data_IF_888677635856
#
_entry.id   IF_888677635856
#
_cell.length_a   1.000
_cell.length_b   1.000
_cell.length_c   1.000
_cell.angle_alpha   90.00
_cell.angle_beta   90.00
_cell.angle_gamma   90.00
#
_symmetry.space_group_name_H-M   'P 1'
#
loop_
_entity.id
_entity.type
_entity.pdbx_description
1 polymer ?
#
# COMPACT_ATOMS: atom_id res chain seq x y z
N UNK A 1 16.22 -12.46 -19.70
CA UNK A 1 15.62 -13.41 -19.03
C UNK A 1 13.97 -13.21 -19.03
N UNK A 2 13.48 -14.28 -19.82
CA UNK A 2 12.05 -14.86 -20.38
C UNK A 2 11.18 -14.19 -18.83
N UNK A 3 11.47 -15.16 -17.85
CA UNK A 3 10.92 -15.04 -16.27
C UNK A 3 11.01 -13.89 -15.64
N UNK A 4 11.51 -13.03 -16.37
CA UNK A 4 11.60 -11.33 -15.90
C UNK A 4 10.52 -10.01 -16.13
N UNK A 5 9.43 -10.84 -17.39
CA UNK A 5 8.97 -10.01 -17.69
C UNK A 5 7.59 -10.59 -18.09
N UNK A 6 6.74 -9.91 -17.92
CA UNK A 6 4.77 -10.15 -18.19
C UNK A 6 4.65 -9.94 -19.51
N UNK A 7 4.34 -10.87 -20.39
CA UNK A 7 3.54 -10.53 -21.40
C UNK A 7 2.17 -10.06 -21.51
N UNK A 8 1.78 -8.73 -21.82
CA UNK A 8 0.13 -8.55 -21.56
C UNK A 8 -0.10 -8.15 -23.28
N UNK A 9 -1.11 -9.12 -24.01
CA UNK A 9 -0.69 -9.33 -25.22
C UNK A 9 0.45 -8.75 -26.60
N UNK A 10 0.38 -7.69 -26.79
CA UNK A 10 1.86 -7.28 -27.50
C UNK A 10 2.88 -6.37 -26.57
N UNK A 11 2.58 -5.96 -25.11
CA UNK A 11 3.08 -5.13 -24.21
C UNK A 11 3.92 -6.10 -23.23
N UNK A 12 5.32 -5.76 -23.21
CA UNK A 12 5.95 -6.46 -22.40
C UNK A 12 6.36 -5.65 -20.90
N UNK A 13 6.40 -6.10 -19.77
CA UNK A 13 6.65 -5.42 -18.62
C UNK A 13 7.54 -6.25 -18.02
N UNK A 14 8.31 -5.36 -17.08
CA UNK A 14 9.14 -6.00 -16.06
C UNK A 14 8.93 -6.30 -15.03
N UNK A 15 9.05 -7.70 -14.63
CA UNK A 15 8.27 -7.61 -13.11
C UNK A 15 9.14 -7.04 -12.29
N UNK A 16 10.10 -6.86 -12.44
CA UNK A 16 11.20 -6.14 -11.24
C UNK A 16 12.07 -4.99 -11.94
N UNK A 17 12.20 -3.71 -11.67
CA UNK A 17 13.34 -3.14 -11.98
C UNK A 17 14.08 -2.47 -10.58
N UNK A 18 15.56 -2.55 -10.74
CA UNK A 18 16.06 -1.91 -9.64
C UNK A 18 16.58 -0.58 -10.18
N UNK A 19 16.48 0.66 -9.21
CA UNK A 19 16.93 2.30 -10.15
C UNK A 19 18.33 2.66 -9.12
N UNK A 20 19.19 2.55 -9.76
CA UNK A 20 20.47 2.91 -8.97
C UNK A 20 20.61 4.49 -9.62
N UNK A 21 21.55 5.02 -8.90
CA UNK A 21 22.40 6.46 -9.03
C UNK A 21 22.59 6.91 -7.96
N UNK A 22 23.78 8.37 -8.27
CA UNK A 22 24.23 8.59 -6.73
C UNK A 22 23.27 9.33 -5.80
N UNK A 23 23.68 9.70 -4.77
CA UNK A 23 23.00 10.80 -3.62
C UNK A 23 22.40 11.88 -4.53
N UNK A 24 20.82 12.53 -4.17
CA UNK A 24 20.01 13.45 -4.20
C UNK A 24 19.89 13.15 -6.05
N UNK A 25 19.98 12.10 -6.57
CA UNK A 25 19.70 11.72 -8.05
C UNK A 25 17.95 11.68 -8.39
N UNK A 26 17.23 11.59 -7.41
CA UNK A 26 15.98 11.77 -7.48
C UNK A 26 15.19 10.80 -7.29
N UNK A 27 15.79 9.19 -6.71
CA UNK A 27 15.43 7.56 -6.66
C UNK A 27 14.27 8.10 -5.83
N UNK A 28 14.43 8.53 -4.49
CA UNK A 28 13.39 8.54 -3.47
C UNK A 28 12.37 9.25 -3.56
N UNK A 29 12.44 10.17 -4.82
CA UNK A 29 11.25 11.04 -5.65
C UNK A 29 10.58 10.07 -6.49
N UNK A 30 10.77 8.80 -6.75
CA UNK A 30 9.88 8.05 -7.43
C UNK A 30 9.22 7.25 -6.82
N UNK A 31 9.71 6.72 -5.74
CA UNK A 31 8.82 6.32 -4.36
C UNK A 31 7.52 6.87 -3.91
N UNK A 32 7.95 8.56 -3.73
CA UNK A 32 7.12 9.43 -2.93
C UNK A 32 6.05 9.70 -4.05
N UNK A 33 6.35 9.91 -5.65
CA UNK A 33 5.56 9.78 -6.60
C UNK A 33 4.72 8.87 -6.79
N UNK A 34 4.43 7.57 -6.24
CA UNK A 34 3.38 6.33 -6.16
C UNK A 34 2.77 7.00 -4.61
N UNK A 35 3.42 7.05 -4.00
CA UNK A 35 2.53 7.52 -2.67
C UNK A 35 1.77 8.48 -2.94
N UNK A 36 2.34 10.15 -3.16
CA UNK A 36 1.66 10.76 -3.18
C UNK A 36 0.30 10.75 -4.33
N UNK A 37 0.73 9.89 -5.73
CA UNK A 37 -0.30 9.93 -6.52
C UNK A 37 -1.46 9.12 -5.87
N UNK A 38 -1.01 7.77 -5.22
CA UNK A 38 -1.95 7.12 -4.60
C UNK A 38 -3.34 7.55 -3.46
N UNK A 39 -2.14 8.52 -2.40
CA UNK A 39 -2.70 9.20 -1.43
C UNK A 39 -3.63 10.48 -1.86
N UNK A 40 -3.50 11.13 -3.00
CA UNK A 40 -4.40 11.95 -4.09
C UNK A 40 -5.44 11.40 -4.88
N UNK A 41 -5.68 10.24 -5.22
CA UNK A 41 -6.76 9.71 -6.00
C UNK A 41 -7.17 8.80 -4.52
N UNK A 42 -7.24 8.30 -3.12
CA UNK A 42 -7.93 7.96 -2.71
C UNK A 42 -8.41 8.76 -1.40
N UNK A 43 -7.95 9.43 -1.08
CA UNK A 43 -7.84 11.31 -0.35
C UNK A 43 -8.09 12.54 -0.08
N UNK A 44 -7.49 12.66 -1.67
CA UNK A 44 -7.48 13.88 -2.14
C UNK A 44 -6.15 14.40 -1.77
N UNK A 45 -5.81 15.73 -3.01
CA UNK A 45 -3.99 16.30 -2.61
C UNK A 45 -4.35 16.15 -0.97
N UNK A 46 -2.36 15.66 -0.61
CA UNK A 46 -2.67 15.76 0.46
C UNK A 46 -1.95 17.60 1.30
N UNK A 47 -1.79 17.47 2.50
CA UNK A 47 -0.86 18.83 3.00
C UNK A 47 0.26 18.89 2.91
N UNK A 48 0.63 17.93 3.07
CA UNK A 48 2.35 17.78 2.85
C UNK A 48 2.56 18.28 1.41
N UNK A 49 1.88 18.34 0.22
CA UNK A 49 2.16 18.67 -1.00
C UNK A 49 2.42 20.14 -1.40
N UNK A 50 1.59 20.95 -0.20
CA UNK A 50 2.35 22.62 -0.19
C UNK A 50 3.69 23.19 -0.29
N UNK A 51 4.74 21.55 -0.01
CA UNK A 51 6.14 21.61 0.45
C UNK A 51 6.59 20.98 -0.71
N UNK A 52 5.89 20.01 -1.64
CA UNK A 52 6.60 19.05 -2.65
C UNK A 52 6.74 19.47 -3.98
N UNK A 53 6.37 21.10 -4.35
CA UNK A 53 6.99 21.62 -5.40
C UNK A 53 8.61 21.57 -5.67
N UNK A 54 8.85 21.64 -6.26
CA UNK A 54 10.57 22.21 -7.81
C UNK A 54 10.96 22.93 -6.78
N UNK A 55 12.27 23.11 -5.51
CA UNK A 55 12.76 24.50 -4.64
C UNK A 55 13.39 25.07 -5.86
N UNK A 56 14.01 24.50 -6.79
CA UNK A 56 15.39 25.73 -7.68
C UNK A 56 15.19 26.74 -8.48
N UNK A 57 13.72 27.22 -8.15
CA UNK A 57 13.49 28.44 -8.38
C UNK A 57 11.88 29.05 -7.93
N UNK A 58 11.87 30.38 -7.18
CA UNK A 58 10.97 30.81 -6.84
C UNK A 58 9.94 30.49 -7.43
N UNK A 59 9.32 30.84 -8.85
CA UNK A 59 8.50 30.66 -9.42
C UNK A 59 7.96 29.26 -9.86
N UNK A 60 8.64 28.56 -9.73
CA UNK A 60 7.85 26.56 -9.39
C UNK A 60 7.54 26.48 -7.95
N UNK A 61 6.87 27.91 -7.17
CA UNK A 61 5.78 27.19 -6.41
C UNK A 61 4.24 27.49 -7.09
N UNK A 62 4.58 28.37 -8.07
CA UNK A 62 3.07 28.62 -8.75
C UNK A 62 3.08 27.50 -9.91
N UNK A 63 4.09 27.23 -10.38
CA UNK A 63 3.66 26.21 -11.43
C UNK A 63 3.27 25.00 -11.25
N UNK A 64 2.15 24.54 -12.24
CA UNK A 64 1.94 23.25 -12.38
C UNK A 64 2.55 22.11 -12.53
N UNK A 65 2.14 21.14 -12.21
CA UNK A 65 3.13 19.53 -11.79
C UNK A 65 1.85 18.71 -12.22
N UNK A 66 2.49 17.62 -13.23
CA UNK A 66 1.73 16.65 -14.02
C UNK A 66 2.26 15.31 -13.41
N UNK A 67 1.43 14.37 -13.27
CA UNK A 67 1.06 13.23 -12.77
C UNK A 67 0.04 12.16 -13.58
N UNK A 68 1.30 11.16 -14.07
CA UNK A 68 0.02 10.16 -14.84
C UNK A 68 0.54 8.83 -14.97
N UNK A 69 -0.13 7.85 -14.63
CA UNK A 69 0.81 6.19 -14.62
C UNK A 69 -0.23 5.47 -15.64
N UNK A 70 0.26 4.44 -16.75
CA UNK A 70 -0.38 3.89 -17.49
C UNK A 70 -0.56 2.18 -16.52
N UNK A 71 -1.61 1.90 -16.67
CA UNK A 71 -1.93 0.85 -15.92
C UNK A 71 -2.93 -0.09 -16.71
N UNK A 72 -2.78 -1.37 -16.57
CA UNK A 72 -3.45 -2.32 -16.89
C UNK A 72 -4.93 -2.82 -15.86
N UNK A 73 -5.45 -3.10 -16.36
CA UNK A 73 -7.22 -3.56 -15.46
C UNK A 73 -7.78 -5.19 -16.68
N UNK A 74 -7.46 -6.28 -16.04
CA UNK A 74 -7.89 -7.12 -17.41
C UNK A 74 -7.32 -7.29 -18.38
N UNK A 75 -7.74 -7.14 -19.87
CA UNK A 75 -7.73 -6.99 -21.22
C UNK A 75 -7.35 -5.87 -21.63
N UNK A 76 -7.22 -4.76 -20.99
CA UNK A 76 -7.75 -3.19 -21.43
C UNK A 76 -6.52 -2.24 -19.96
N UNK A 77 -5.84 -1.11 -21.19
CA UNK A 77 -4.91 -0.50 -20.63
C UNK A 77 -5.52 0.73 -20.85
N UNK A 78 -5.12 1.77 -19.49
CA UNK A 78 -5.82 2.86 -19.22
C UNK A 78 -4.66 3.84 -19.02
N UNK A 79 -4.47 5.12 -19.52
CA UNK A 79 -3.52 6.41 -19.13
C UNK A 79 -4.62 7.16 -17.46
N UNK A 80 -3.81 7.50 -16.48
CA UNK A 80 -5.06 8.10 -15.25
C UNK A 80 -3.51 9.16 -15.33
N UNK A 81 -4.21 10.04 -15.19
CA UNK A 81 -3.24 11.60 -14.77
C UNK A 81 -4.46 12.80 -14.38
N UNK A 82 -3.76 13.83 -13.36
CA UNK A 82 -3.44 14.69 -13.13
C UNK A 82 -2.89 15.73 -12.98
N UNK A 83 -2.93 17.30 -13.18
CA UNK A 83 -1.95 18.27 -13.06
C UNK A 83 -2.93 19.61 -11.99
N UNK A 84 -1.81 19.56 -11.36
CA UNK A 84 -1.99 20.54 -10.24
C UNK A 84 -0.86 21.33 -9.72
N UNK A 85 -1.16 22.68 -9.28
CA UNK A 85 -0.28 23.76 -8.30
C UNK A 85 -0.35 23.18 -6.66
N UNK A 86 0.82 22.36 -6.83
CA UNK A 86 1.11 21.74 -5.83
C UNK A 86 0.86 22.69 -4.13
N UNK A 87 1.82 24.13 -4.27
CA UNK A 87 1.85 24.96 -3.50
C UNK A 87 0.41 25.11 -2.74
N UNK A 88 -0.54 25.27 -3.89
CA UNK A 88 -2.09 25.62 -3.28
C UNK A 88 -2.95 24.43 -3.13
N UNK A 89 -2.60 23.33 -3.60
CA UNK A 89 -3.17 22.09 -3.38
C UNK A 89 -4.51 21.93 -4.57
N UNK A 90 -4.58 22.70 -5.55
CA UNK A 90 -5.31 23.03 -6.51
C UNK A 90 -5.18 22.03 -7.61
N UNK A 91 -6.02 21.29 -7.98
CA UNK A 91 -6.02 21.01 -9.17
C UNK A 91 -6.21 21.77 -10.28
N UNK A 92 -5.61 21.56 -11.50
CA UNK A 92 -5.69 22.22 -12.83
C UNK A 92 -6.43 21.61 -13.87
N UNK A 93 -6.25 19.86 -13.73
CA UNK A 93 -6.74 19.02 -14.74
C UNK A 93 -6.52 17.47 -14.26
N UNK A 94 -7.44 16.85 -14.89
CA UNK A 94 -7.45 15.69 -14.67
C UNK A 94 -8.01 15.04 -16.03
N UNK A 95 -7.09 13.56 -16.10
CA UNK A 95 -7.97 12.96 -17.16
C UNK A 95 -7.67 10.83 -17.25
N UNK A 96 -8.81 10.26 -18.10
CA UNK A 96 -8.77 9.16 -18.48
C UNK A 96 -8.63 8.45 -19.78
N UNK A 97 -7.78 7.72 -20.12
CA UNK A 97 -7.42 7.49 -21.75
C UNK A 97 -7.63 5.93 -21.63
N UNK A 98 -8.39 5.37 -22.15
CA UNK A 98 -8.24 3.54 -22.76
C UNK A 98 -6.90 3.77 -24.06
N UNK A 99 -5.77 3.25 -23.50
CA UNK A 99 -5.30 2.67 -24.33
C UNK A 99 -5.16 1.92 -25.71
N UNK A 100 -5.06 1.90 -27.06
CA UNK A 100 -4.78 0.64 -27.50
C UNK A 100 -3.82 0.34 -28.00
N UNK A 101 -3.30 -1.16 -28.34
CA UNK A 101 -2.27 -1.61 -29.00
C UNK A 101 -1.48 -0.89 -30.06
N UNK A 102 -2.38 -0.59 -31.37
CA UNK A 102 -1.96 0.22 -32.32
C UNK A 102 -1.54 1.48 -32.08
N UNK A 103 -1.41 2.08 -30.77
CA UNK A 103 -0.99 3.29 -30.35
C UNK A 103 -2.00 4.57 -29.86
N UNK A 104 -3.25 4.43 -30.73
CA UNK A 104 -4.24 5.68 -29.93
C UNK A 104 -4.85 4.94 -29.21
N UNK A 105 -5.40 6.11 -27.94
CA UNK A 105 -6.04 6.45 -26.80
C UNK A 105 -7.20 6.92 -27.44
N UNK A 106 -8.15 6.68 -26.88
CA UNK A 106 -9.64 7.23 -26.43
C UNK A 106 -9.76 7.99 -24.86
N UNK A 107 -10.16 9.33 -24.90
CA UNK A 107 -10.21 9.74 -23.92
C UNK A 107 -11.56 9.30 -23.59
N UNK A 108 -11.72 9.06 -21.91
CA UNK A 108 -13.05 8.51 -21.34
C UNK A 108 -13.53 9.81 -20.46
N UNK A 109 -12.99 10.33 -20.22
CA UNK A 109 -13.15 11.88 -19.23
C UNK A 109 -12.02 12.74 -19.18
N UNK A 110 -12.37 14.07 -18.79
CA UNK A 110 -11.75 14.69 -18.63
C UNK A 110 -11.90 16.47 -17.98
N UNK A 111 -11.58 16.78 -17.42
CA UNK A 111 -11.87 18.06 -16.71
C UNK A 111 -10.71 18.88 -16.47
N UNK A 112 -11.01 20.04 -16.86
CA UNK A 112 -9.98 21.29 -16.67
C UNK A 112 -10.19 22.61 -15.81
N UNK A 113 -9.04 22.20 -14.52
CA UNK A 113 -9.63 23.11 -13.40
C UNK A 113 -10.57 22.92 -12.36
N UNK A 114 -11.25 23.88 -12.46
CA UNK A 114 -12.43 23.86 -11.63
C UNK A 114 -13.94 23.44 -12.48
N UNK A 115 -13.51 23.26 -13.44
CA UNK A 115 -14.69 23.45 -14.46
C UNK A 115 -15.55 21.71 -14.46
N UNK A 116 -17.01 21.96 -14.99
CA UNK A 116 -17.35 20.14 -14.90
C UNK A 116 -16.68 19.37 -15.46
N UNK A 117 -16.66 17.85 -15.04
CA UNK A 117 -16.11 16.85 -15.69
C UNK A 117 -16.80 16.68 -16.66
N UNK A 118 -16.35 16.38 -18.16
CA UNK A 118 -16.49 15.89 -19.18
C UNK A 118 -16.23 14.58 -20.01
N UNK A 119 -17.68 13.67 -20.25
CA UNK A 119 -17.26 12.27 -21.17
C UNK A 119 -17.52 12.30 -21.67
N UNK A 120 -16.82 11.62 -22.87
CA UNK A 120 -15.91 11.29 -24.26
C UNK A 120 -17.70 11.03 -24.93
N UNK A 121 -18.16 11.69 -25.57
CA UNK A 121 -19.57 11.39 -26.33
C UNK A 121 -19.29 10.64 -26.94
N UNK A 122 -18.28 9.72 -27.26
CA UNK A 122 -18.85 8.23 -27.85
C UNK A 122 -19.18 7.26 -26.74
N UNK A 123 -19.45 7.32 -25.71
CA UNK A 123 -19.41 6.08 -24.50
C UNK A 123 -21.40 6.40 -24.45
N UNK A 124 -21.62 5.53 -24.90
CA UNK A 124 -23.46 5.40 -24.86
C UNK A 124 -22.78 4.70 -23.85
N UNK A 125 -23.87 5.83 -23.02
CA UNK A 125 -24.70 5.50 -21.61
C UNK A 125 -26.45 4.83 -21.66
N UNK A 126 -26.35 4.08 -20.56
CA UNK A 126 -28.00 4.66 -20.31
C UNK A 126 -28.52 5.60 -19.58
N UNK A 127 -30.02 5.94 -19.83
CA UNK A 127 -30.46 6.88 -19.15
C UNK A 127 -29.75 6.61 -17.56
N UNK A 128 -30.33 5.69 -16.71
CA UNK A 128 -29.76 6.07 -15.56
C UNK A 128 -28.02 6.09 -15.06
N UNK A 129 -27.13 5.58 -16.00
CA UNK A 129 -25.83 5.92 -15.97
C UNK A 129 -25.52 7.57 -16.49
N UNK A 130 -26.53 7.87 -17.35
CA UNK A 130 -26.04 9.66 -18.07
C UNK A 130 -26.24 10.18 -16.98
N UNK A 131 -28.04 10.04 -16.43
CA UNK A 131 -28.20 10.54 -15.30
C UNK A 131 -26.92 10.58 -13.79
N UNK A 132 -26.95 9.61 -13.15
CA UNK A 132 -25.91 9.43 -12.48
C UNK A 132 -24.24 10.00 -12.81
N UNK A 133 -23.96 10.24 -14.03
CA UNK A 133 -23.03 10.72 -14.16
C UNK A 133 -22.82 12.59 -14.48
N UNK A 134 -23.97 13.19 -15.03
CA UNK A 134 -24.02 14.04 -14.90
C UNK A 134 -24.46 14.75 -13.40
N UNK A 135 -25.42 14.20 -12.54
CA UNK A 135 -25.42 14.92 -11.46
C UNK A 135 -24.20 15.14 -10.66
N UNK A 136 -23.39 14.28 -10.73
CA UNK A 136 -21.96 14.09 -10.12
C UNK A 136 -21.10 15.00 -10.76
N UNK A 137 -20.86 14.94 -12.07
CA UNK A 137 -20.35 16.20 -12.59
C UNK A 137 -20.43 17.61 -12.36
N UNK A 138 -22.02 17.73 -12.47
CA UNK A 138 -22.41 18.94 -11.60
C UNK A 138 -22.18 19.11 -10.35
N UNK A 139 -22.33 18.38 -9.41
CA UNK A 139 -22.20 18.65 -7.73
C UNK A 139 -20.23 18.88 -7.94
N UNK A 140 -19.69 18.43 -8.42
CA UNK A 140 -18.13 18.94 -8.46
C UNK A 140 -17.91 19.88 -8.95
N UNK A 141 -18.78 20.38 -10.05
CA UNK A 141 -18.13 21.66 -10.82
C UNK A 141 -17.91 23.11 -9.61
N UNK A 142 -16.98 23.18 -9.54
CA UNK A 142 -15.75 24.59 -8.84
C UNK A 142 -14.84 23.27 -7.52
N UNK A 143 -15.18 22.57 -7.53
CA UNK A 143 -14.25 21.44 -6.95
C UNK A 143 -12.53 21.68 -7.44
N UNK A 144 -11.66 22.47 -6.45
CA UNK A 144 -10.34 22.61 -6.95
C UNK A 144 -9.39 21.43 -6.15
N UNK A 145 -9.65 20.47 -5.23
CA UNK A 145 -9.26 20.21 -4.24
C UNK A 145 -8.99 18.29 -4.06
N UNK A 146 -10.24 17.92 -4.69
CA UNK A 146 -10.24 16.77 -4.87
C UNK A 146 -10.00 16.28 -6.39
N UNK A 147 -10.08 15.19 -6.92
CA UNK A 147 -10.23 14.39 -7.79
C UNK A 147 -11.45 13.77 -7.94
N UNK A 148 -12.00 13.83 -9.38
CA UNK A 148 -13.58 13.38 -9.80
C UNK A 148 -13.27 12.16 -10.14
N UNK A 149 -12.24 11.15 -10.12
CA UNK A 149 -12.44 9.96 -10.10
C UNK A 149 -12.17 9.33 -8.91
N UNK A 150 -12.36 10.29 -7.67
CA UNK A 150 -12.09 9.72 -6.11
C UNK A 150 -13.48 9.80 -6.02
N UNK A 151 -14.29 10.76 -6.72
CA UNK A 151 -15.42 11.88 -6.00
C UNK A 151 -16.70 10.02 -6.94
N UNK A 152 -16.62 9.81 -7.74
CA UNK A 152 -17.33 8.52 -8.78
C UNK A 152 -17.10 7.40 -8.07
N UNK A 153 -16.08 7.25 -7.22
CA UNK A 153 -15.91 5.83 -6.43
C UNK A 153 -16.68 6.21 -4.94
N UNK A 154 -16.58 7.44 -4.05
CA UNK A 154 -17.05 7.70 -2.72
C UNK A 154 -18.45 6.94 -2.45
N UNK A 155 -18.40 5.93 -1.65
CA UNK A 155 -19.46 5.53 -1.26
C UNK A 155 -20.69 4.98 -2.27
N UNK A 156 -20.21 4.62 -3.84
CA UNK A 156 -20.96 4.10 -5.08
C UNK A 156 -20.52 2.69 -5.46
N UNK A 157 -22.06 2.14 -5.68
CA UNK A 157 -21.52 0.95 -6.25
C UNK A 157 -21.73 0.85 -8.17
N UNK A 158 -21.21 0.03 -8.96
CA UNK A 158 -21.25 -0.31 -10.03
C UNK A 158 -21.62 -1.84 -10.23
N UNK A 159 -22.53 -1.43 -11.19
CA UNK A 159 -22.81 -3.08 -11.77
C UNK A 159 -21.87 -3.58 -13.17
N UNK A 160 -21.46 -4.94 -12.68
CA UNK A 160 -20.44 -5.19 -13.66
C UNK A 160 -20.76 -4.98 -14.77
N UNK A 161 -21.65 -4.63 -15.39
CA UNK A 161 -22.34 -4.32 -17.03
C UNK A 161 -22.23 -2.35 -17.51
N UNK A 162 -21.85 -1.89 -16.22
CA UNK A 162 -21.89 -0.52 -16.26
C UNK A 162 -21.08 -0.19 -17.34
N UNK A 163 -21.25 0.95 -18.58
CA UNK A 163 -20.34 1.44 -19.01
C UNK A 163 -19.25 2.68 -18.09
N UNK A 164 -19.92 2.73 -17.04
CA UNK A 164 -18.68 3.87 -16.27
C UNK A 164 -17.97 2.65 -15.28
N UNK A 165 -17.99 1.39 -15.28
CA UNK A 165 -17.33 0.97 -14.47
C UNK A 165 -15.87 1.17 -14.72
N UNK A 166 -15.51 1.48 -15.57
CA UNK A 166 -13.62 2.08 -15.67
C UNK A 166 -13.60 2.76 -14.53
N UNK A 167 -14.20 3.96 -14.00
CA UNK A 167 -13.98 4.92 -12.96
C UNK A 167 -13.77 3.32 -11.57
N UNK A 168 -14.37 2.63 -11.32
CA UNK A 168 -13.68 1.74 -10.71
C UNK A 168 -12.85 1.07 -10.75
N UNK A 169 -12.53 0.64 -11.92
CA UNK A 169 -11.68 -0.47 -12.06
C UNK A 169 -10.28 0.18 -12.02
N UNK A 170 -9.94 1.70 -12.73
CA UNK A 170 -9.03 2.75 -12.19
C UNK A 170 -8.77 2.67 -10.92
N UNK A 171 -9.80 3.18 -10.06
CA UNK A 171 -9.56 3.61 -8.70
C UNK A 171 -8.89 2.36 -7.89
N UNK A 172 -10.03 1.06 -7.98
CA UNK A 172 -9.46 -0.02 -7.16
C UNK A 172 -8.42 -0.10 -7.56
N UNK A 173 -7.72 -0.42 -9.09
CA UNK A 173 -6.34 -0.88 -9.39
C UNK A 173 -5.25 0.22 -8.37
N UNK A 174 -5.08 1.68 -8.39
CA UNK A 174 -4.57 2.49 -7.60
C UNK A 174 -4.83 1.77 -6.31
N UNK A 175 -5.59 1.85 -5.60
CA UNK A 175 -6.25 1.37 -4.26
C UNK A 175 -5.45 0.27 -3.56
N UNK A 176 -5.46 -0.55 -4.37
CA UNK A 176 -4.99 -2.30 -3.97
C UNK A 176 -3.78 -2.59 -4.52
N UNK A 177 -3.26 -1.84 -5.85
CA UNK A 177 -2.29 -2.71 -6.46
C UNK A 177 -1.00 -2.02 -5.90
N UNK A 178 -0.81 -0.57 -5.41
CA UNK A 178 0.60 0.13 -5.09
C UNK A 178 0.78 0.13 -3.83
N UNK A 179 1.66 -0.31 -3.50
CA UNK A 179 2.24 -0.68 -2.02
C UNK A 179 3.68 -0.03 -1.66
N UNK A 180 3.95 1.34 -0.94
CA UNK A 180 5.24 1.54 -0.67
C UNK A 180 5.88 1.55 0.71
N UNK A 181 6.86 0.77 0.06
CA UNK A 181 7.27 -0.07 1.52
C UNK A 181 8.65 1.74 1.55
N UNK A 182 8.64 1.87 2.95
CA UNK A 182 9.93 2.94 2.89
C UNK A 182 10.85 1.85 4.25
N UNK A 183 12.10 2.42 4.45
CA UNK A 183 12.87 2.36 5.69
C UNK A 183 11.94 2.13 6.87
N UNK A 184 11.02 2.82 7.24
CA UNK A 184 10.57 2.76 8.80
C UNK A 184 9.20 2.35 8.28
N UNK A 185 8.86 1.80 7.39
CA UNK A 185 7.63 0.94 7.12
C UNK A 185 7.65 -0.36 7.84
N UNK A 186 6.66 -0.30 8.81
CA UNK A 186 6.60 -1.46 9.34
C UNK A 186 5.68 -2.74 8.95
N UNK A 187 5.78 -3.79 8.21
CA UNK A 187 4.70 -4.78 8.10
C UNK A 187 3.62 -5.11 9.11
N UNK A 188 2.48 -4.97 8.78
CA UNK A 188 1.46 -5.09 9.96
C UNK A 188 1.08 -6.56 10.04
N UNK A 189 1.04 -7.36 8.91
CA UNK A 189 0.60 -8.30 8.86
C UNK A 189 1.62 -9.47 9.07
N UNK A 190 1.48 -10.09 10.39
CA UNK A 190 2.70 -10.62 11.48
C UNK A 190 1.78 -12.12 11.40
N UNK A 191 0.86 -12.38 11.05
CA UNK A 191 0.24 -14.00 10.66
C UNK A 191 1.18 -15.12 10.38
N UNK A 192 1.90 -14.76 9.21
CA UNK A 192 2.70 -15.39 8.88
C UNK A 192 3.26 -16.11 9.61
N UNK A 193 4.22 -15.50 10.71
CA UNK A 193 5.02 -16.65 11.75
C UNK A 193 4.35 -16.98 12.63
N UNK A 194 3.43 -17.31 13.06
CA UNK A 194 1.99 -18.29 13.50
C UNK A 194 1.24 -19.69 12.80
N UNK A 195 1.68 -19.50 11.52
CA UNK A 195 0.85 -20.75 10.66
C UNK A 195 2.25 -21.38 10.33
N UNK A 196 2.53 -22.77 10.88
CA UNK A 196 3.25 -23.82 10.43
C UNK A 196 3.81 -23.91 9.37
N UNK A 197 3.01 -23.81 7.99
CA UNK A 197 3.31 -23.55 6.92
C UNK A 197 4.08 -22.29 6.01
N UNK A 198 3.71 -21.42 6.37
CA UNK A 198 4.21 -20.33 6.66
C UNK A 198 5.57 -20.09 7.60
N UNK A 199 5.82 -20.65 8.41
CA UNK A 199 7.21 -20.53 9.17
C UNK A 199 7.95 -21.65 8.63
N UNK A 200 7.36 -22.62 7.74
CA UNK A 200 8.38 -23.23 7.28
C UNK A 200 9.02 -22.89 5.93
N UNK A 201 8.32 -22.05 5.18
CA UNK A 201 8.68 -21.05 4.37
C UNK A 201 9.34 -20.03 4.25
N UNK A 202 9.29 -19.08 5.64
CA UNK A 202 10.01 -18.48 6.06
C UNK A 202 11.61 -18.96 6.31
N UNK A 203 11.50 -19.88 6.96
CA UNK A 203 12.53 -21.03 7.47
C UNK A 203 13.01 -21.43 6.44
N UNK A 204 12.94 -21.61 5.17
CA UNK A 204 13.72 -21.41 3.54
C UNK A 204 14.09 -20.78 2.84
N UNK A 205 13.34 -19.56 3.02
CA UNK A 205 14.00 -18.19 2.23
C UNK A 205 15.17 -17.64 3.50
N UNK A 206 15.02 -17.46 4.52
CA UNK A 206 15.65 -17.03 5.43
C UNK A 206 17.04 -17.68 5.30
N UNK A 207 17.64 -19.15 4.55
CA UNK A 207 18.74 -19.36 4.55
C UNK A 207 19.52 -19.04 3.10
N UNK A 208 18.43 -18.39 2.26
CA UNK A 208 18.93 -17.91 0.94
C UNK A 208 19.64 -16.77 1.27
N UNK A 209 19.45 -15.88 2.36
CA UNK A 209 20.09 -14.28 2.54
C UNK A 209 21.28 -14.21 3.04
N UNK A 210 21.86 -15.31 3.73
CA UNK A 210 23.24 -15.19 3.53
C UNK A 210 23.69 -14.91 5.17
N UNK A 211 22.70 -14.68 5.92
CA UNK A 211 22.51 -13.76 7.09
C UNK A 211 23.42 -14.74 8.24
N UNK A 212 23.29 -15.78 8.18
CA UNK A 212 24.16 -16.93 8.82
C UNK A 212 22.64 -17.49 9.99
N UNK A 213 21.56 -16.84 9.69
CA UNK A 213 20.13 -17.20 10.62
C UNK A 213 20.21 -19.12 9.71
N UNK A 214 20.05 -19.71 10.40
CA UNK A 214 19.42 -21.17 10.44
C UNK A 214 17.98 -22.17 10.28
N UNK A 215 17.71 -21.17 11.36
CA UNK A 215 16.10 -21.65 11.85
C UNK A 215 15.66 -19.77 12.40
N UNK A 216 14.06 -19.88 12.06
CA UNK A 216 13.01 -19.26 13.01
C UNK A 216 12.35 -20.18 13.99
N UNK A 217 12.49 -19.47 14.75
CA UNK A 217 11.23 -20.60 15.68
C UNK A 217 10.32 -19.16 16.91
N UNK A 218 9.03 -20.01 17.20
CA UNK A 218 8.78 -18.98 17.71
C UNK A 218 8.66 -19.76 19.55
N UNK A 219 9.04 -19.15 20.58
CA UNK A 219 8.82 -19.45 21.88
C UNK A 219 8.01 -19.29 22.78
N UNK A 220 7.76 -19.03 23.48
CA UNK A 220 6.75 -19.27 24.82
C UNK A 220 7.29 -18.70 25.59
N UNK A 221 6.54 -17.24 26.32
CA UNK A 221 7.23 -16.59 27.04
C UNK A 221 6.91 -16.41 28.30
N UNK A 222 6.67 -15.71 29.34
CA UNK A 222 5.95 -15.44 30.61
C UNK A 222 5.35 -14.15 30.49
N UNK A 223 4.73 -13.94 31.23
CA UNK A 223 4.20 -12.02 31.05
C UNK A 223 5.55 -11.13 32.01
N UNK A 224 5.84 -11.76 32.80
CA UNK A 224 7.12 -11.02 33.72
C UNK A 224 8.10 -10.75 32.92
N UNK A 225 8.46 -11.58 31.75
CA UNK A 225 9.52 -11.31 30.24
C UNK A 225 9.03 -10.71 29.75
N UNK A 226 7.79 -10.48 29.16
CA UNK A 226 7.26 -9.60 28.63
C UNK A 226 7.39 -8.28 29.03
N UNK A 227 6.59 -8.14 30.43
CA UNK A 227 7.03 -7.06 31.32
C UNK A 227 8.14 -6.50 31.28
N UNK A 228 8.98 -7.14 31.02
CA UNK A 228 10.34 -6.47 31.49
C UNK A 228 11.18 -5.88 29.81
N UNK A 229 10.75 -6.57 29.02
CA UNK A 229 10.73 -6.45 27.53
C UNK A 229 10.31 -4.52 26.73
N UNK A 230 9.14 -4.19 27.56
CA UNK A 230 8.63 -3.35 27.19
C UNK A 230 8.57 -2.22 28.35
N UNK A 231 8.61 -0.84 27.96
CA UNK A 231 8.26 -0.06 28.80
C UNK A 231 6.89 -0.19 29.23
N UNK A 232 7.22 0.18 30.59
CA UNK A 232 5.85 0.40 31.74
C UNK A 232 4.73 0.42 31.29
N UNK A 233 4.36 1.83 30.46
CA UNK A 233 3.42 2.43 30.09
C UNK A 233 2.24 1.33 28.98
N UNK A 234 3.87 1.19 28.01
CA UNK A 234 3.33 0.20 27.14
C UNK A 234 2.60 -1.70 27.38
N UNK A 235 3.25 -1.92 28.39
CA UNK A 235 2.78 -3.20 29.05
C UNK A 235 1.56 -2.96 29.60
N UNK A 236 1.30 -1.91 30.64
CA UNK A 236 -0.12 -2.18 31.68
C UNK A 236 -1.26 -1.26 30.05
N UNK A 237 -0.70 -0.40 29.12
CA UNK A 237 -2.19 -0.21 28.08
C UNK A 237 -2.47 -1.58 27.58
N UNK A 238 -1.39 -2.22 26.79
CA UNK A 238 -1.82 -3.50 26.06
C UNK A 238 -2.53 -4.54 27.25
N UNK A 239 -2.19 -4.67 28.83
CA UNK A 239 -2.68 -5.70 29.52
C UNK A 239 -4.13 -5.25 29.57
N UNK A 240 -4.21 -3.95 29.76
CA UNK A 240 -5.63 -2.94 30.05
C UNK A 240 -6.64 -3.72 28.94
N UNK A 241 -5.90 -3.48 27.28
CA UNK A 241 -6.68 -3.74 26.87
C UNK A 241 -7.31 -4.75 26.32
N UNK A 242 -6.15 -6.68 26.68
CA UNK A 242 -6.65 -7.83 26.56
C UNK A 242 -7.34 -7.67 27.94
N UNK A 243 -6.86 -7.47 29.02
CA UNK A 243 -8.32 -7.36 29.89
C UNK A 243 -9.98 -6.79 29.64
N UNK A 244 -9.76 -6.04 29.38
CA UNK A 244 -11.16 -4.99 28.58
C UNK A 244 -11.90 -6.34 27.57
N UNK A 245 -11.13 -6.71 26.47
CA UNK A 245 -11.52 -7.75 25.56
C UNK A 245 -11.65 -8.81 26.11
N UNK A 246 -11.14 -9.77 26.89
CA UNK A 246 -11.87 -10.75 27.70
C UNK A 246 -12.81 -10.41 28.46
N UNK A 247 -12.70 -9.30 29.03
CA UNK A 247 -14.59 -8.74 29.98
C UNK A 247 -15.59 -8.44 28.86
N UNK A 248 -16.09 -8.30 27.56
CA UNK A 248 -16.47 -7.70 26.54
C UNK A 248 -17.39 -8.97 26.36
N UNK A 249 -16.49 -10.38 26.32
CA UNK A 249 -16.85 -11.36 25.05
C UNK A 249 -17.48 -12.86 25.79
N UNK A 250 -18.35 -13.22 25.99
CA UNK A 250 -18.58 -14.82 26.66
C UNK A 250 -17.51 -15.64 26.58
N UNK A 251 -17.10 -16.05 25.15
CA UNK A 251 -15.89 -16.90 25.01
C UNK A 251 -14.93 -16.28 24.49
N UNK A 252 -14.01 -15.04 24.82
CA UNK A 252 -13.02 -14.15 23.87
C UNK A 252 -12.11 -14.99 22.83
N UNK A 253 -12.01 -14.71 22.48
CA UNK A 253 -10.77 -16.15 21.63
C UNK A 253 -10.05 -14.90 20.34
N UNK A 254 -8.87 -14.19 20.27
CA UNK A 254 -8.60 -13.48 19.70
C UNK A 254 -6.97 -13.00 19.90
N UNK A 255 -6.20 -12.92 18.96
CA UNK A 255 -4.76 -12.79 18.53
C UNK A 255 -4.43 -11.17 18.30
N UNK A 256 -3.20 -10.72 19.44
CA UNK A 256 -2.96 -8.97 19.48
C UNK A 256 -1.54 -9.55 19.23
N UNK A 257 -0.65 -9.15 18.08
CA UNK A 257 0.09 -8.96 18.15
C UNK A 257 1.23 -7.33 17.73
N UNK A 258 2.17 -7.45 18.26
CA UNK A 258 2.43 -6.04 18.46
C UNK A 258 4.40 -6.36 17.86
N UNK A 259 4.52 -5.61 17.80
CA UNK A 259 5.96 -5.04 16.62
C UNK A 259 6.74 -3.90 16.87
N UNK A 260 7.78 -3.60 17.31
CA UNK A 260 8.48 -2.26 17.17
C UNK A 260 9.63 -2.87 15.99
N UNK A 261 10.89 -1.92 16.30
CA UNK A 261 12.09 -2.06 15.60
C UNK A 261 12.76 -3.37 16.04
N UNK A 262 12.54 -3.42 17.34
CA UNK A 262 13.66 -4.73 18.30
C UNK A 262 12.70 -5.36 18.61
N UNK A 263 11.38 -5.62 19.21
CA UNK A 263 10.65 -6.76 20.12
C UNK A 263 9.64 -6.60 18.77
N UNK A 264 9.29 -8.17 19.36
CA UNK A 264 8.39 -8.78 18.39
C UNK A 264 7.33 -9.65 19.82
N UNK A 265 6.08 -9.54 19.53
CA UNK A 265 5.63 -10.53 20.58
C UNK A 265 3.95 -10.60 19.83
N UNK A 266 3.53 -11.65 20.31
CA UNK A 266 1.91 -12.29 19.99
C UNK A 266 1.27 -12.64 21.29
N UNK A 267 0.37 -12.16 21.90
CA UNK A 267 -0.59 -12.18 22.88
C UNK A 267 -1.65 -13.20 22.00
N UNK A 268 -2.42 -14.38 22.56
CA UNK A 268 -3.29 -15.02 21.77
C UNK A 268 -4.27 -15.86 23.38
N UNK A 269 -5.01 -15.03 23.38
CA UNK A 269 -6.00 -15.50 24.25
C UNK A 269 -7.27 -16.73 23.94
N UNK A 270 -7.45 -17.40 24.74
CA UNK A 270 -8.74 -18.97 24.45
C UNK A 270 -9.58 -18.66 25.45
N UNK A 271 -10.41 -18.45 25.14
CA UNK A 271 -11.53 -18.72 26.58
C UNK A 271 -11.12 -17.98 27.61
N UNK A 272 -11.50 -17.86 28.90
CA UNK A 272 -11.03 -17.74 30.21
C UNK A 272 -9.97 -17.82 30.60
N UNK A 273 -8.56 -18.72 30.00
CA UNK A 273 -7.86 -18.97 29.93
C UNK A 273 -6.38 -18.23 29.88
N UNK A 274 -5.41 -17.76 31.32
CA UNK A 274 -4.42 -16.92 30.94
C UNK A 274 -3.53 -16.59 29.73
N UNK A 275 -3.89 -15.54 29.30
CA UNK A 275 -2.97 -14.99 28.06
C UNK A 275 -1.62 -15.67 27.23
N UNK A 276 -1.39 -16.38 26.30
CA UNK A 276 -0.30 -17.07 25.73
C UNK A 276 0.36 -16.21 25.33
N UNK A 277 1.63 -15.53 25.50
CA UNK A 277 2.54 -14.80 24.83
C UNK A 277 3.86 -15.51 24.06
N UNK A 278 4.03 -15.40 23.19
CA UNK A 278 4.95 -15.52 21.86
C UNK A 278 5.97 -14.80 21.80
N UNK A 279 7.05 -15.10 21.41
CA UNK A 279 8.48 -14.10 20.75
C UNK A 279 8.66 -15.27 19.69
N UNK A 280 10.04 -13.95 19.10
CA UNK A 280 10.39 -14.80 17.90
C UNK A 280 11.76 -15.46 18.35
N UNK A 281 12.55 -16.44 18.16
CA UNK A 281 13.87 -16.62 18.56
C UNK A 281 14.64 -17.16 17.14
N UNK A 282 15.61 -16.68 16.80
CA UNK A 282 16.85 -17.22 15.90
C UNK A 282 17.79 -18.06 16.58
N UNK A 283 17.82 -18.79 15.44
CA UNK A 283 19.41 -19.64 15.76
C UNK A 283 20.57 -19.55 14.57
N UNK A 284 21.62 -18.76 14.57
CA UNK A 284 22.30 -19.27 13.90
C UNK A 284 23.24 -20.40 13.98
N UNK A 285 23.53 -20.55 12.59
CA UNK A 285 24.48 -22.32 12.10
C UNK A 285 26.11 -22.47 13.08
N UNK A 286 26.00 -21.33 13.57
CA UNK A 286 27.70 -21.51 14.34
C UNK A 286 27.57 -20.70 16.06
N UNK A 287 26.18 -20.48 16.62
CA UNK A 287 25.58 -20.30 17.88
C UNK A 287 25.20 -21.76 18.20
N UNK A 288 25.40 -22.06 19.44
CA UNK A 288 24.80 -22.77 20.67
C UNK A 288 23.80 -22.22 20.93
N UNK A 289 23.50 -20.48 21.22
CA UNK A 289 22.22 -19.92 22.05
C UNK A 289 21.95 -19.20 20.72
N UNK A 290 20.33 -19.55 21.14
CA UNK A 290 19.22 -18.61 20.04
C UNK A 290 19.27 -17.04 20.71
N UNK A 291 19.32 -16.53 19.67
CA UNK A 291 19.09 -14.78 19.39
C UNK A 291 17.73 -14.19 19.93
N UNK A 292 17.42 -13.06 20.29
CA UNK A 292 16.28 -12.18 20.51
C UNK A 292 16.32 -11.63 18.71
N UNK A 293 15.05 -11.04 18.58
CA UNK A 293 15.14 -10.00 17.82
C UNK A 293 15.90 -8.70 18.04
N UNK A 294 15.89 -8.23 18.95
CA UNK A 294 16.52 -7.12 18.98
C UNK A 294 18.04 -7.09 19.16
N UNK A 295 19.00 -8.54 19.09
CA UNK A 295 20.35 -8.76 19.11
C UNK A 295 20.36 -8.46 17.98
N UNK A 296 20.19 -8.89 16.61
CA UNK A 296 20.01 -8.62 15.28
C UNK A 296 19.96 -7.37 14.67
N UNK A 297 21.14 -7.62 13.21
CA UNK A 297 21.90 -6.66 12.65
C UNK A 297 20.59 -5.69 12.30
N UNK A 298 20.18 -4.18 12.10
CA UNK A 298 19.15 -3.75 11.23
C UNK A 298 18.64 -4.26 10.04
N UNK A 299 19.88 -4.77 9.21
CA UNK A 299 19.73 -5.23 8.00
C UNK A 299 18.83 -6.26 7.70
N UNK A 300 19.65 -7.40 8.82
CA UNK A 300 18.67 -8.63 9.31
C UNK A 300 17.14 -8.43 9.61
N UNK A 301 17.12 -7.28 10.30
CA UNK A 301 15.80 -7.14 11.02
C UNK A 301 14.64 -6.90 10.08
N UNK A 302 15.24 -6.02 8.96
CA UNK A 302 15.09 -5.57 7.75
C UNK A 302 14.54 -6.30 6.52
N UNK A 303 15.02 -7.92 6.59
CA UNK A 303 14.80 -8.81 5.60
C UNK A 303 13.34 -9.49 6.24
N UNK A 304 13.39 -9.63 7.57
CA UNK A 304 11.72 -9.72 8.34
C UNK A 304 10.75 -9.26 7.58
N UNK A 305 11.14 -7.41 7.38
CA UNK A 305 10.22 -6.74 6.97
C UNK A 305 9.60 -7.19 5.95
N UNK A 306 10.58 -7.48 5.01
CA UNK A 306 10.11 -8.14 3.45
C UNK A 306 9.85 -9.19 3.61
N UNK A 307 9.58 -10.15 4.47
CA UNK A 307 9.46 -11.47 4.41
C UNK A 307 7.76 -11.60 3.41
N UNK A 308 6.73 -10.54 4.11
CA UNK A 308 5.44 -10.48 3.75
C UNK A 308 5.36 -10.43 2.31
N UNK A 309 6.13 -9.01 1.42
CA UNK A 309 6.63 -9.26 0.34
C UNK A 309 6.54 -10.31 -0.37
N UNK A 310 7.71 -10.98 0.03
CA UNK A 310 8.05 -12.39 -0.37
C UNK A 310 7.52 -13.54 -0.38
N UNK A 311 6.20 -13.89 0.69
CA UNK A 311 5.73 -14.87 1.18
C UNK A 311 4.18 -14.77 0.28
N UNK A 312 3.74 -13.13 0.10
CA UNK A 312 2.56 -12.90 0.02
C UNK A 312 2.34 -13.43 -1.75
N UNK A 313 1.31 -13.79 -2.33
CA UNK A 313 1.43 -14.19 -3.44
C UNK A 313 0.69 -13.54 -4.46
N UNK A 314 0.49 -12.27 -3.74
CA UNK A 314 -0.17 -11.21 -4.69
C UNK A 314 0.39 -11.14 -5.78
N UNK A 315 0.24 -11.43 -6.90
CA UNK A 315 0.95 -10.99 -8.06
C UNK A 315 0.87 -10.08 -8.54
N UNK A 316 -0.22 -9.73 -8.53
CA UNK A 316 -0.95 -7.98 -9.01
C UNK A 316 -0.39 -6.82 -8.39
N UNK A 317 0.53 -6.80 -7.73
CA UNK A 317 0.74 -5.48 -6.66
C UNK A 317 2.12 -4.78 -7.13
N UNK A 318 2.51 -3.97 -7.39
CA UNK A 318 3.49 -3.20 -7.48
C UNK A 318 4.00 -2.60 -6.17
N UNK A 319 5.12 -3.10 -5.61
CA UNK A 319 6.00 -2.58 -4.59
C UNK A 319 6.85 -1.93 -4.68
#
# INVERSE_FOLDING_TARGET
>A
NANHRLKIKSTQLLKYAVVYGANASGKTNLALFFKFFKDSVCNGIPIEATQMFCKNRQENKERESSFEIQITVGDKFYAYGFSAVLSRRKVTGEWLYELYQNGSAKCLFEREGSKRPVLNDGITLTNTEKNKFETYADDFEGNETSLFLTEMNRGKKYSTRSKLLFFRDVYDWIQNHISIITPDTQLIDLEYYYDDNSLKLINKLIKTFDTGISQVKIEEITLDELSNALPKSVFDKMMQHVKNRMEEQEEPSFRMTMRSKETFFNIEVEGHSEPKVTTIRLHHNKSFYEFGFDEESDGTRRLFDLMDMLLNKREDVLY
#
